data_IF_856080944206
#
_entry.id   IF_856080944206
#
_cell.length_a   1.000
_cell.length_b   1.000
_cell.length_c   1.000
_cell.angle_alpha   90.00
_cell.angle_beta   90.00
_cell.angle_gamma   90.00
#
_symmetry.space_group_name_H-M   'P 1'
#
loop_
_entity.id
_entity.type
_entity.pdbx_description
1 polymer ?
#
# COMPACT_ATOMS: atom_id res chain seq x y z
N UNK A 1 18.06 8.65 3.61
CA UNK A 1 17.85 10.33 3.25
C UNK A 1 17.33 9.11 1.92
N UNK A 2 17.52 8.49 0.41
CA UNK A 2 17.02 7.68 -0.41
C UNK A 2 15.51 7.32 0.19
N UNK A 3 15.25 6.10 0.85
CA UNK A 3 14.13 5.72 1.72
C UNK A 3 13.12 7.20 1.32
N UNK A 4 13.61 8.16 2.41
CA UNK A 4 12.58 9.20 2.93
C UNK A 4 12.56 10.33 1.29
N UNK A 5 13.06 10.42 0.45
CA UNK A 5 12.90 10.99 -0.98
C UNK A 5 11.89 9.87 -1.14
N UNK A 6 12.01 8.78 -1.80
CA UNK A 6 11.17 8.20 -2.42
C UNK A 6 9.61 8.16 -1.52
N UNK A 7 9.77 8.23 -0.35
CA UNK A 7 8.42 8.62 0.42
C UNK A 7 7.64 9.81 0.41
N UNK A 8 8.23 10.46 0.42
CA UNK A 8 8.16 11.67 -0.31
C UNK A 8 7.76 12.66 -1.90
N UNK A 9 8.03 11.69 -2.60
CA UNK A 9 7.70 11.54 -3.75
C UNK A 9 6.65 11.19 -4.11
N UNK A 10 5.62 10.44 -3.51
CA UNK A 10 4.67 9.22 -3.82
C UNK A 10 3.73 10.62 -3.75
N UNK A 11 2.97 10.30 -5.12
CA UNK A 11 1.36 11.50 -5.31
C UNK A 11 0.72 10.56 -4.87
N UNK A 12 -0.57 11.44 -4.53
CA UNK A 12 -1.81 10.66 -3.98
C UNK A 12 -2.77 10.55 -5.61
N UNK A 13 -3.53 9.40 -5.66
CA UNK A 13 -3.66 8.84 -6.83
C UNK A 13 -5.25 9.31 -6.52
N UNK A 14 -5.92 9.04 -5.59
CA UNK A 14 -6.94 9.27 -5.00
C UNK A 14 -7.34 10.96 -5.24
N UNK A 15 -6.71 11.72 -4.27
CA UNK A 15 -7.04 13.55 -4.63
C UNK A 15 -6.54 13.99 -6.02
N UNK A 16 -5.61 13.44 -6.30
CA UNK A 16 -5.29 13.43 -8.32
C UNK A 16 -6.79 13.61 -8.90
N UNK A 17 -7.30 12.32 -9.26
CA UNK A 17 -8.30 11.50 -9.65
C UNK A 17 -9.65 12.92 -9.02
N UNK A 18 -9.64 12.80 -8.16
CA UNK A 18 -11.18 13.82 -7.75
C UNK A 18 -10.78 15.14 -8.01
N UNK A 19 -9.94 15.45 -8.22
CA UNK A 19 -9.00 17.43 -8.71
C UNK A 19 -9.72 16.93 -10.02
N UNK A 20 -9.33 16.31 -10.71
CA UNK A 20 -9.58 16.39 -12.29
C UNK A 20 -10.29 15.99 -12.88
N UNK A 21 -11.34 15.13 -11.98
CA UNK A 21 -12.87 14.79 -12.02
C UNK A 21 -13.47 16.26 -11.84
N UNK A 22 -13.21 17.32 -11.31
CA UNK A 22 -13.99 18.11 -10.27
C UNK A 22 -13.48 19.40 -11.38
N UNK A 23 -12.90 19.37 -12.12
CA UNK A 23 -12.11 20.10 -13.18
C UNK A 23 -12.76 19.95 -14.54
N UNK A 24 -13.37 18.49 -14.60
CA UNK A 24 -13.92 18.09 -15.87
C UNK A 24 -12.66 17.92 -16.88
N UNK A 25 -11.19 17.42 -16.38
CA UNK A 25 -10.12 17.09 -17.22
C UNK A 25 -9.88 15.37 -17.54
N UNK A 26 -10.56 14.63 -16.44
CA UNK A 26 -10.10 13.41 -16.45
C UNK A 26 -10.48 12.72 -18.23
N UNK A 27 -10.89 12.85 -18.67
CA UNK A 27 -11.55 12.22 -20.50
C UNK A 27 -9.87 13.05 -20.94
N UNK A 28 -9.37 14.34 -20.54
CA UNK A 28 -8.33 14.96 -21.63
C UNK A 28 -6.56 13.99 -21.84
N UNK A 29 -6.16 14.09 -22.48
CA UNK A 29 -4.94 13.51 -22.77
C UNK A 29 -3.91 13.89 -21.58
N UNK A 30 -3.70 14.85 -20.60
CA UNK A 30 -3.06 15.50 -19.43
C UNK A 30 -3.65 14.42 -18.36
N UNK A 31 -4.71 14.35 -18.22
CA UNK A 31 -5.76 13.87 -17.12
C UNK A 31 -5.73 12.00 -17.44
N UNK A 32 -5.72 11.69 -18.57
CA UNK A 32 -5.13 10.37 -18.81
C UNK A 32 -3.88 9.92 -18.26
N UNK A 33 -2.81 10.89 -18.90
CA UNK A 33 -1.37 10.47 -18.71
C UNK A 33 -0.92 10.63 -16.83
N UNK A 34 -1.40 11.92 -16.60
CA UNK A 34 -1.40 11.90 -14.84
C UNK A 34 -2.07 10.57 -14.59
N UNK A 35 -3.28 10.11 -14.61
CA UNK A 35 -3.98 9.01 -13.79
C UNK A 35 -2.88 7.97 -13.90
N UNK A 36 -2.42 7.51 -15.66
CA UNK A 36 -1.69 6.12 -15.72
C UNK A 36 -0.38 6.26 -15.36
N UNK A 37 0.08 7.68 -14.89
CA UNK A 37 1.45 7.52 -14.22
C UNK A 37 1.41 7.75 -12.80
N UNK A 38 0.16 7.86 -12.34
CA UNK A 38 -0.22 7.56 -10.60
C UNK A 38 -0.23 6.46 -10.40
N UNK A 39 -0.81 5.52 -11.53
CA UNK A 39 -1.03 3.56 -11.43
C UNK A 39 0.24 3.37 -11.27
N UNK A 40 1.00 3.74 -12.18
CA UNK A 40 2.29 3.45 -12.62
C UNK A 40 3.69 3.81 -11.07
N UNK A 41 2.95 4.86 -10.10
CA UNK A 41 3.27 4.83 -9.10
C UNK A 41 3.08 3.93 -8.02
N UNK A 42 1.87 3.95 -7.91
CA UNK A 42 1.49 2.81 -6.71
C UNK A 42 1.69 1.59 -7.31
N UNK A 43 2.20 1.14 -8.49
CA UNK A 43 2.65 -0.02 -9.02
C UNK A 43 4.32 -0.11 -8.23
N UNK A 44 5.15 0.71 -8.51
CA UNK A 44 6.20 1.13 -8.33
C UNK A 44 6.73 1.13 -6.97
N UNK A 45 5.38 0.93 -5.79
CA UNK A 45 5.50 0.89 -4.52
C UNK A 45 5.82 -0.34 -3.71
N UNK A 46 5.48 -1.34 -4.30
CA UNK A 46 6.04 -2.92 -4.42
C UNK A 46 7.14 -3.00 -4.23
N UNK A 47 8.23 -2.76 -5.12
CA UNK A 47 9.68 -2.83 -4.52
C UNK A 47 9.86 -1.96 -3.63
N UNK A 48 9.68 -1.18 -3.71
CA UNK A 48 9.87 -0.15 -2.31
C UNK A 48 9.12 -0.49 -1.04
N UNK A 49 8.60 -1.33 -0.94
CA UNK A 49 7.75 -2.30 0.44
C UNK A 49 8.56 -3.40 0.31
N UNK A 50 9.36 -4.16 -0.61
CA UNK A 50 10.16 -5.46 -0.16
C UNK A 50 11.59 -4.68 0.14
N UNK A 51 12.01 -3.40 -0.14
CA UNK A 51 13.45 -3.14 0.13
C UNK A 51 12.64 -2.24 1.81
N UNK A 52 12.07 -1.84 2.21
CA UNK A 52 11.26 -0.88 3.12
C UNK A 52 12.26 -1.79 4.40
N UNK A 53 12.11 -3.35 4.56
CA UNK A 53 12.89 -4.07 5.86
C UNK A 53 14.44 -3.52 5.63
N UNK A 54 14.73 -3.79 4.47
CA UNK A 54 16.70 -3.59 4.20
C UNK A 54 17.26 -2.10 4.84
N UNK A 55 16.24 -0.81 4.04
CA UNK A 55 16.60 0.07 5.01
C UNK A 55 16.30 0.64 6.02
N UNK A 56 15.17 -0.20 7.12
CA UNK A 56 15.10 -0.06 8.53
C UNK A 56 16.08 -1.34 9.41
N UNK A 57 17.12 -1.61 8.40
CA UNK A 57 18.26 -2.37 9.12
C UNK A 57 17.66 -3.91 9.90
N UNK A 58 16.62 -3.99 9.59
CA UNK A 58 15.85 -5.49 9.65
C UNK A 58 17.03 -6.69 9.70
N UNK A 59 17.82 -6.61 8.54
CA UNK A 59 18.81 -7.59 7.48
C UNK A 59 20.12 -7.46 8.16
N UNK A 60 20.51 -6.69 9.18
CA UNK A 60 21.94 -6.48 9.54
C UNK A 60 22.86 -5.23 8.90
N UNK A 61 23.36 -5.21 9.70
CA UNK A 61 24.34 -3.93 8.69
C UNK A 61 25.19 -3.82 7.61
N UNK A 62 24.51 -4.71 6.74
CA UNK A 62 25.59 -4.71 5.59
C UNK A 62 24.87 -4.56 4.34
N UNK A 63 24.72 -3.25 4.22
CA UNK A 63 24.32 -2.81 2.82
C UNK A 63 24.65 -3.60 1.77
N UNK A 64 25.08 -4.35 1.21
CA UNK A 64 25.80 -5.17 -0.25
C UNK A 64 24.56 -4.72 -1.05
N UNK A 65 25.19 -4.78 -2.17
CA UNK A 65 24.11 -5.35 -3.27
C UNK A 65 23.88 -6.25 -3.29
N UNK A 66 24.75 -7.32 -2.69
CA UNK A 66 23.94 -9.13 -2.32
C UNK A 66 22.81 -9.14 -1.38
N UNK A 67 22.89 -8.00 -0.42
CA UNK A 67 21.68 -8.53 0.49
C UNK A 67 19.76 -7.84 -0.37
N UNK A 68 20.07 -6.87 -1.32
CA UNK A 68 19.40 -5.97 -1.85
C UNK A 68 18.47 -7.46 -2.98
N UNK A 69 19.85 -7.66 -3.89
CA UNK A 69 19.55 -8.80 -4.38
C UNK A 69 18.62 -9.79 -4.00
N UNK A 70 18.78 -10.40 -2.99
CA UNK A 70 18.42 -11.51 -1.89
C UNK A 70 17.28 -11.20 -1.51
N UNK A 71 17.10 -10.26 -1.06
CA UNK A 71 15.51 -9.27 -0.59
C UNK A 71 14.31 -9.24 -1.71
N UNK A 72 15.00 -8.88 -3.22
CA UNK A 72 14.33 -8.59 -4.21
C UNK A 72 13.84 -10.16 -4.91
N UNK A 73 14.77 -11.14 -4.51
CA UNK A 73 14.69 -12.77 -4.73
C UNK A 73 13.85 -13.48 -4.01
N UNK A 74 13.54 -12.94 -2.50
CA UNK A 74 13.05 -13.50 -1.90
C UNK A 74 11.16 -12.71 -1.97
N UNK A 75 11.20 -11.57 -2.17
CA UNK A 75 10.27 -10.65 -1.98
C UNK A 75 9.44 -11.11 -3.39
N UNK A 76 9.51 -11.44 -4.43
CA UNK A 76 9.53 -11.60 -5.74
C UNK A 76 8.85 -13.18 -5.77
N UNK A 77 9.84 -14.02 -4.84
CA UNK A 77 8.98 -15.33 -5.03
C UNK A 77 7.60 -15.33 -3.69
N UNK A 78 7.62 -14.60 -2.74
CA UNK A 78 6.35 -14.12 -2.00
C UNK A 78 5.38 -13.72 -2.74
N UNK A 79 5.88 -13.22 -3.53
CA UNK A 79 5.04 -12.51 -4.63
C UNK A 79 3.94 -13.40 -5.42
N UNK A 80 4.88 -14.28 -6.03
CA UNK A 80 4.06 -14.98 -7.09
C UNK A 80 3.75 -16.16 -6.46
N UNK A 81 4.03 -16.78 -5.26
CA UNK A 81 3.07 -17.31 -4.25
C UNK A 81 2.28 -17.03 -3.98
N UNK A 82 1.96 -15.99 -3.57
CA UNK A 82 0.95 -15.59 -2.69
C UNK A 82 0.05 -15.10 -4.11
N UNK A 83 0.20 -14.76 -5.52
CA UNK A 83 -0.56 -14.41 -6.33
C UNK A 83 -1.17 -15.87 -6.66
N UNK A 84 -0.28 -16.84 -6.98
CA UNK A 84 -0.62 -18.38 -7.32
C UNK A 84 -1.47 -19.29 -6.58
N UNK A 85 -1.47 -19.05 -5.02
CA UNK A 85 -2.42 -19.56 -4.06
C UNK A 85 -3.42 -18.57 -3.94
N UNK A 86 -3.46 -16.89 -4.03
CA UNK A 86 -4.54 -16.35 -4.03
C UNK A 86 -5.77 -16.87 -5.02
N UNK A 87 -5.16 -16.51 -6.34
CA UNK A 87 -5.91 -16.81 -7.70
C UNK A 87 -7.04 -18.21 -7.57
N UNK A 88 -6.55 -19.21 -6.80
CA UNK A 88 -7.49 -20.40 -6.75
C UNK A 88 -8.10 -20.56 -5.50
N UNK A 89 -7.14 -20.50 -4.29
CA UNK A 89 -8.03 -20.43 -2.96
C UNK A 89 -8.61 -19.29 -2.57
N UNK A 90 -8.50 -18.10 -2.65
CA UNK A 90 -9.34 -16.73 -2.79
C UNK A 90 -10.60 -16.98 -3.54
N UNK A 91 -10.93 -17.17 -4.48
CA UNK A 91 -11.59 -17.08 -5.29
C UNK A 91 -12.67 -18.77 -5.21
N UNK A 92 -12.28 -19.41 -4.74
CA UNK A 92 -13.23 -20.70 -3.78
C UNK A 92 -13.50 -20.09 -2.59
N UNK A 93 -13.04 -20.04 -1.98
CA UNK A 93 -13.38 -19.24 -0.81
C UNK A 93 -14.60 -18.28 -0.72
N UNK A 94 -14.33 -17.41 -1.55
CA UNK A 94 -15.13 -16.09 -1.82
C UNK A 94 -16.35 -17.36 -2.19
N UNK A 95 -16.53 -17.97 -3.60
CA UNK A 95 -17.82 -18.28 -3.83
C UNK A 95 -18.39 -18.80 -2.53
N UNK A 96 -17.76 -20.17 -2.30
CA UNK A 96 -18.20 -20.71 -0.96
C UNK A 96 -19.02 -19.95 0.54
N UNK A 97 -18.48 -18.83 0.49
CA UNK A 97 -18.60 -17.86 1.56
C UNK A 97 -20.03 -16.69 0.89
N UNK A 98 -20.47 -16.48 -0.55
CA UNK A 98 -21.38 -15.97 -1.16
C UNK A 98 -22.45 -16.74 -1.23
N UNK A 99 -21.91 -17.73 -1.21
CA UNK A 99 -23.59 -18.49 -1.33
C UNK A 99 -24.48 -18.82 0.06
N UNK A 100 -23.17 -18.50 1.27
CA UNK A 100 -24.55 -18.32 2.31
C UNK A 100 -25.32 -16.89 2.34
N UNK A 101 -24.79 -16.09 1.56
CA UNK A 101 -25.49 -14.62 1.62
C UNK A 101 -25.89 -13.90 3.03
N UNK A 102 -24.67 -14.30 3.80
CA UNK A 102 -24.00 -12.80 4.90
C UNK A 102 -23.45 -12.30 4.22
N UNK A 103 -23.82 -10.81 5.25
CA UNK A 103 -22.74 -9.98 4.38
C UNK A 103 -21.92 -9.44 5.31
N UNK A 104 -22.00 -10.30 6.51
CA UNK A 104 -21.06 -10.06 8.22
C UNK A 104 -19.59 -11.46 7.28
N UNK A 105 -20.45 -12.30 7.09
CA UNK A 105 -19.37 -13.90 6.64
C UNK A 105 -17.95 -12.83 5.27
N UNK A 106 -18.57 -12.97 4.54
CA UNK A 106 -17.99 -11.83 3.62
C UNK A 106 -17.40 -10.92 3.82
N UNK A 107 -17.71 -9.56 4.85
CA UNK A 107 -16.23 -8.88 4.87
C UNK A 107 -15.40 -9.32 5.85
N UNK A 108 -15.77 -10.61 7.03
CA UNK A 108 -14.93 -11.01 7.95
C UNK A 108 -13.97 -11.80 6.95
N UNK A 109 -14.29 -12.59 5.83
CA UNK A 109 -13.58 -12.86 4.95
C UNK A 109 -12.43 -12.77 4.21
N UNK A 110 -13.14 -10.96 3.47
CA UNK A 110 -11.90 -10.37 3.22
C UNK A 110 -11.25 -9.96 4.33
N UNK A 111 -11.40 -9.37 5.58
CA UNK A 111 -10.78 -8.91 6.11
C UNK A 111 -9.51 -10.25 6.70
N UNK A 112 -10.08 -11.24 7.15
CA UNK A 112 -9.29 -12.41 7.21
C UNK A 112 -8.27 -12.57 6.21
N UNK A 113 -8.46 -12.62 4.76
CA UNK A 113 -7.84 -12.67 3.51
C UNK A 113 -6.82 -11.68 4.02
N UNK A 114 -6.98 -10.41 3.68
CA UNK A 114 -5.72 -9.20 4.02
C UNK A 114 -5.41 -9.49 5.39
N UNK A 115 -5.51 -9.74 6.79
CA UNK A 115 -4.43 -9.71 7.87
C UNK A 115 -3.80 -10.96 7.57
N UNK A 116 -4.28 -12.07 6.66
CA UNK A 116 -3.62 -13.60 6.81
C UNK A 116 -2.20 -13.09 5.90
N UNK A 117 -2.81 -12.55 4.55
CA UNK A 117 -1.65 -11.85 3.61
C UNK A 117 -0.60 -11.06 4.89
N UNK A 118 -0.60 -10.24 5.11
CA UNK A 118 0.36 -9.26 5.65
C UNK A 118 0.95 -10.03 7.18
N UNK A 119 -0.01 -10.84 7.68
CA UNK A 119 0.73 -11.78 8.56
C UNK A 119 2.19 -12.92 7.88
N UNK A 120 1.40 -13.44 6.80
CA UNK A 120 2.39 -14.17 6.10
C UNK A 120 3.54 -13.24 5.70
N UNK A 121 3.52 -12.32 4.93
CA UNK A 121 4.61 -11.80 4.54
C UNK A 121 5.33 -11.46 5.63
N UNK A 122 5.06 -10.47 6.77
CA UNK A 122 5.59 -10.62 7.75
C UNK A 122 6.31 -11.27 8.55
N UNK A 123 5.75 -12.54 8.13
CA UNK A 123 6.58 -13.96 9.11
C UNK A 123 7.68 -14.23 7.97
N UNK A 124 7.64 -14.06 7.20
CA UNK A 124 8.93 -14.20 6.23
C UNK A 124 9.96 -12.97 6.31
N UNK A 125 10.00 -11.99 7.18
CA UNK A 125 10.73 -10.67 7.08
C UNK A 125 10.55 -9.71 6.35
N UNK A 126 9.39 -9.62 5.34
CA UNK A 126 9.05 -8.93 4.87
C UNK A 126 8.02 -7.89 5.51
N UNK A 127 7.89 -6.96 4.15
CA UNK A 127 6.75 -5.52 5.31
C UNK A 127 5.35 -6.51 5.17
N UNK A 128 4.77 -5.89 6.54
CA UNK A 128 2.72 -6.33 6.23
C UNK A 128 2.83 -5.64 5.52
N UNK A 129 2.60 -4.29 5.41
CA UNK A 129 1.78 -3.74 3.97
C UNK A 129 2.16 -4.13 2.30
N UNK A 130 3.62 -5.04 2.68
CA UNK A 130 3.40 -5.63 1.43
C UNK A 130 2.24 -7.27 1.02
N UNK A 131 2.05 -7.50 1.92
CA UNK A 131 0.71 -8.30 2.46
C UNK A 131 -0.33 -8.07 2.23
N UNK A 132 -0.39 -7.08 2.91
CA UNK A 132 -2.00 -6.44 2.31
C UNK A 132 -2.27 -5.69 1.29
N UNK A 133 -1.07 -5.32 0.73
CA UNK A 133 -1.37 -4.37 -0.82
C UNK A 133 -1.38 -5.77 -1.37
N UNK A 134 -0.94 -7.00 -1.51
CA UNK A 134 -0.72 -7.92 -2.47
C UNK A 134 -2.21 -8.87 -2.33
N UNK A 135 -3.06 -8.64 -1.01
CA UNK A 135 -4.55 -9.32 -1.19
C UNK A 135 -5.49 -7.97 -1.25
N UNK A 136 -4.78 -7.10 -1.42
CA UNK A 136 -5.82 -6.13 -2.19
C UNK A 136 -6.16 -6.10 -3.64
N UNK A 137 -4.78 -6.62 -4.28
CA UNK A 137 -4.54 -7.08 -5.81
C UNK A 137 -5.17 -7.99 -5.87
N UNK A 138 -5.18 -9.16 -5.49
CA UNK A 138 -6.23 -10.35 -5.63
C UNK A 138 -7.35 -10.37 -5.66
N UNK A 139 -7.90 -9.81 -4.37
CA UNK A 139 -9.11 -9.17 -4.25
C UNK A 139 -9.90 -8.73 -5.25
N UNK A 140 -9.22 -7.31 -6.18
CA UNK A 140 -9.44 -6.63 -6.49
C UNK A 140 -9.94 -7.31 -7.74
N UNK A 141 -8.67 -8.24 -8.45
CA UNK A 141 -9.08 -9.72 -9.31
C UNK A 141 -10.40 -10.57 -9.21
N UNK A 142 -10.43 -10.27 -8.62
CA UNK A 142 -11.97 -11.19 -8.53
C UNK A 142 -13.32 -11.31 -9.03
N UNK A 143 -14.06 -11.70 -9.20
CA UNK A 143 -15.70 -11.33 -9.63
C UNK A 143 -16.34 -10.50 -8.78
N UNK A 144 -16.09 -10.75 -7.41
CA UNK A 144 -16.62 -9.86 -6.03
C UNK A 144 -15.82 -8.89 -6.19
N UNK A 145 -14.92 -8.32 -6.69
CA UNK A 145 -14.27 -6.98 -6.27
C UNK A 145 -15.27 -5.75 -6.13
N UNK A 146 -16.25 -5.80 -6.55
CA UNK A 146 -17.19 -4.56 -6.26
C UNK A 146 -18.00 -4.45 -4.95
N UNK A 147 -18.40 -6.30 -4.42
CA UNK A 147 -19.08 -5.92 -3.23
C UNK A 147 -17.69 -5.92 -2.08
N UNK A 148 -16.48 -6.61 -2.98
CA UNK A 148 -15.41 -6.27 -1.35
C UNK A 148 -15.17 -4.92 -1.49
N UNK A 149 -15.02 -3.93 -2.35
CA UNK A 149 -14.88 -2.40 -2.50
C UNK A 149 -16.14 -1.73 -1.57
N UNK A 150 -17.43 -2.24 -1.62
CA UNK A 150 -18.52 -1.50 -1.33
C UNK A 150 -18.54 -2.12 0.23
N UNK A 151 -17.81 -3.58 0.89
CA UNK A 151 -18.12 -3.87 2.26
C UNK A 151 -16.90 -3.29 3.11
N UNK A 152 -15.22 -3.06 2.66
CA UNK A 152 -14.10 -2.48 3.24
C UNK A 152 -14.45 -1.21 3.37
N UNK A 153 -15.03 -0.52 2.26
CA UNK A 153 -15.00 0.62 2.34
C UNK A 153 -15.22 1.79 3.80
N UNK A 154 -15.93 1.11 4.71
CA UNK A 154 -16.35 1.99 5.44
C UNK A 154 -15.09 1.36 7.55
N UNK A 155 -14.59 0.21 6.96
CA UNK A 155 -13.24 -0.34 7.40
C UNK A 155 -11.90 0.94 7.16
N UNK A 156 -11.93 1.28 5.85
CA UNK A 156 -10.61 1.85 5.25
C UNK A 156 -10.62 3.22 5.98
N UNK A 157 -11.66 3.85 5.95
CA UNK A 157 -12.38 5.39 6.32
C UNK A 157 -12.02 5.41 7.74
N UNK A 158 -12.40 4.59 8.46
CA UNK A 158 -12.11 4.35 10.36
C UNK A 158 -10.66 4.16 10.33
N UNK A 159 -10.28 3.18 9.48
CA UNK A 159 -8.47 2.65 9.71
C UNK A 159 -7.99 4.18 9.66
N UNK A 160 -7.89 4.91 8.43
CA UNK A 160 -7.34 6.00 8.01
C UNK A 160 -7.57 6.93 8.54
N UNK A 161 -8.61 7.76 9.42
CA UNK A 161 -8.85 8.34 10.68
C UNK A 161 -7.93 7.83 11.69
N UNK A 162 -7.67 6.56 12.28
CA UNK A 162 -7.05 5.75 13.18
C UNK A 162 -5.19 6.14 13.11
N UNK A 163 -4.90 5.56 11.56
CA UNK A 163 -3.59 5.96 10.81
C UNK A 163 -3.36 7.38 11.40
N UNK A 164 -3.80 7.61 10.75
CA UNK A 164 -3.75 9.58 10.65
C UNK A 164 -3.56 10.37 11.96
N UNK A 165 -4.39 10.00 13.22
CA UNK A 165 -4.34 10.20 14.27
C UNK A 165 -2.76 10.03 14.91
N UNK A 166 -2.75 8.47 14.79
CA UNK A 166 -1.44 7.80 15.57
C UNK A 166 -0.53 8.14 14.91
N UNK A 167 -0.30 8.84 13.59
CA UNK A 167 0.98 9.37 13.06
C UNK A 167 1.07 10.95 14.15
N UNK A 168 0.36 11.73 13.59
CA UNK A 168 -0.06 13.01 14.58
C UNK A 168 0.50 12.91 16.06
N UNK A 169 0.20 11.74 16.59
CA UNK A 169 0.57 11.24 18.21
C UNK A 169 2.37 11.08 17.86
N UNK A 170 2.70 10.59 17.21
CA UNK A 170 4.36 10.42 17.26
C UNK A 170 4.54 11.83 16.90
N UNK A 171 3.81 12.59 16.10
CA UNK A 171 4.67 13.98 15.77
C UNK A 171 4.99 14.75 17.45
N UNK A 172 6.67 15.14 17.26
CA UNK A 172 6.77 15.48 18.65
C UNK A 172 6.95 17.54 18.35
N UNK A 173 6.24 18.11 18.70
CA UNK A 173 6.61 19.63 18.15
C UNK A 173 7.91 20.57 18.68
N UNK A 174 8.64 19.75 19.45
CA UNK A 174 10.05 20.06 19.91
C UNK A 174 10.82 19.62 18.88
N UNK A 175 10.69 18.84 18.00
CA UNK A 175 11.34 18.39 16.89
C UNK A 175 11.64 19.72 15.73
N UNK A 176 10.08 19.85 15.63
CA UNK A 176 10.37 21.16 14.59
C UNK A 176 10.76 22.44 15.24
N UNK A 177 11.33 22.71 16.30
CA UNK A 177 11.76 23.77 16.70
C UNK A 177 12.98 23.66 16.31
N UNK A 178 13.91 22.27 17.07
CA UNK A 178 14.94 22.26 16.71
C UNK A 178 15.34 21.77 15.44
N UNK A 179 14.76 21.57 14.61
CA UNK A 179 15.12 21.60 13.25
C UNK A 179 14.10 22.24 12.33
N UNK A 180 13.38 23.62 12.68
CA UNK A 180 12.82 24.20 11.64
C UNK A 180 13.75 24.67 10.95
N UNK A 181 14.32 25.32 10.74
CA UNK A 181 15.44 25.50 9.21
C UNK A 181 15.12 24.27 8.32
N UNK A 182 15.93 23.11 9.06
CA UNK A 182 15.90 21.75 7.58
C UNK A 182 14.40 21.73 7.25
N UNK A 183 13.30 21.98 8.06
CA UNK A 183 12.30 21.39 7.50
C UNK A 183 11.61 22.55 6.46
N UNK A 184 12.02 23.97 7.01
CA UNK A 184 12.06 25.24 6.31
C UNK A 184 12.11 25.09 4.90
N UNK A 185 13.52 24.68 4.44
CA UNK A 185 14.34 24.29 3.56
C UNK A 185 13.55 23.18 2.75
N UNK A 186 13.26 22.71 3.87
CA UNK A 186 12.50 20.82 3.25
C UNK A 186 11.27 21.42 2.49
N UNK A 187 10.18 22.38 3.08
CA UNK A 187 9.57 22.57 2.43
C UNK A 187 9.37 23.63 1.37
N UNK A 188 10.44 24.72 1.51
CA UNK A 188 10.84 25.64 0.42
C UNK A 188 11.16 24.61 -1.21
N UNK A 189 11.85 23.98 -0.87
CA UNK A 189 11.92 22.48 -2.01
C UNK A 189 10.87 22.16 -2.52
N UNK A 190 10.22 21.93 -1.98
CA UNK A 190 8.65 21.06 -2.16
C UNK A 190 7.53 21.86 -2.82
N UNK A 191 7.41 23.49 -2.84
CA UNK A 191 7.14 24.31 -3.23
C UNK A 191 7.67 24.84 -4.37
N UNK A 192 8.76 24.75 -4.77
CA UNK A 192 9.60 25.41 -6.01
C UNK A 192 9.79 24.22 -7.08
#
# INVERSE_FOLDING_TARGET
>A
VVFLGFVLSLSSTVLVARQLSEQGELALPHGRLTLALSLLQDLLAVPLFMLAPVWLGRYGTGESWGTFAGVLARGTLVVVLLWMVGRGVVDRLFREVAKRKAAELFTLSVLLVTVTAAMLTQAIGMSAVLGAFLAGMILGGTEFRHQVEADIRPFRDVLLGLFFVSIGMLFHPAVLIRYGGVVGVGIAVVLV
#
